data_IF_846406579315
#
_entry.id   IF_846406579315
#
_cell.length_a   1.000
_cell.length_b   1.000
_cell.length_c   1.000
_cell.angle_alpha   90.00
_cell.angle_beta   90.00
_cell.angle_gamma   90.00
#
_symmetry.space_group_name_H-M   'P 1'
#
loop_
_entity.id
_entity.type
_entity.pdbx_description
1 polymer ?
#
# COMPACT_ATOMS: atom_id res chain seq x y z
N UNK A 1 52.98 50.26 -41.00
CA UNK A 1 52.20 49.98 -41.95
C UNK A 1 51.31 49.67 -40.86
N UNK A 2 50.22 50.41 -40.58
CA UNK A 2 48.47 50.88 -41.15
C UNK A 2 47.76 49.44 -40.84
N UNK A 3 46.81 49.44 -40.39
CA UNK A 3 45.43 50.04 -39.90
C UNK A 3 44.65 48.91 -39.00
N UNK A 4 44.05 49.96 -38.00
CA UNK A 4 42.76 50.48 -37.83
C UNK A 4 41.77 49.60 -37.69
N UNK A 5 40.83 49.50 -37.08
CA UNK A 5 38.84 49.42 -36.73
C UNK A 5 38.33 47.89 -37.03
N UNK A 6 37.82 47.21 -36.16
CA UNK A 6 36.66 48.04 -35.62
C UNK A 6 36.11 46.86 -34.27
N UNK A 7 35.28 47.64 -33.38
CA UNK A 7 34.57 47.31 -32.64
C UNK A 7 33.19 47.70 -33.01
N UNK A 8 32.50 46.64 -32.71
CA UNK A 8 30.71 46.79 -32.55
C UNK A 8 29.62 46.00 -31.85
N UNK A 9 29.47 46.27 -30.85
CA UNK A 9 28.36 47.09 -30.25
C UNK A 9 27.03 46.61 -30.76
N UNK A 10 27.13 45.31 -29.61
CA UNK A 10 25.22 45.07 -29.42
C UNK A 10 25.45 45.64 -27.91
N UNK A 11 24.42 47.31 -28.29
CA UNK A 11 23.78 47.37 -26.93
C UNK A 11 22.43 47.15 -27.07
N UNK A 12 22.30 47.08 -25.40
CA UNK A 12 20.55 46.87 -24.85
C UNK A 12 20.13 47.78 -24.85
N UNK A 13 18.59 48.34 -24.70
CA UNK A 13 17.91 48.99 -23.53
C UNK A 13 16.52 48.93 -24.36
N UNK A 14 15.71 48.74 -23.11
CA UNK A 14 14.13 49.16 -22.96
C UNK A 14 13.59 48.14 -22.83
N UNK A 15 13.04 48.15 -21.47
CA UNK A 15 11.86 48.33 -20.77
C UNK A 15 10.38 49.33 -21.35
N UNK A 16 9.44 49.09 -21.31
CA UNK A 16 8.99 48.65 -20.10
C UNK A 16 7.13 48.82 -19.99
N UNK A 17 6.67 47.67 -19.40
CA UNK A 17 4.85 47.79 -19.58
C UNK A 17 4.82 47.27 -18.47
N UNK A 18 4.76 48.06 -17.18
CA UNK A 18 3.96 47.68 -15.94
C UNK A 18 1.96 48.49 -16.22
N UNK A 19 1.39 47.74 -16.31
CA UNK A 19 0.13 48.16 -15.78
C UNK A 19 -0.52 47.81 -14.51
N UNK A 20 -0.51 48.17 -13.06
CA UNK A 20 -1.49 47.93 -12.54
C UNK A 20 -2.54 47.55 -12.90
N UNK A 21 -3.82 46.68 -11.77
CA UNK A 21 -5.16 46.52 -11.85
C UNK A 21 -5.54 45.83 -10.74
N UNK A 22 -5.76 46.26 -9.73
CA UNK A 22 -7.08 46.23 -8.93
C UNK A 22 -6.46 45.54 -7.66
N UNK A 23 -6.05 46.18 -6.60
CA UNK A 23 -6.61 45.59 -5.24
C UNK A 23 -7.75 46.02 -4.83
N UNK A 24 -8.82 45.23 -4.73
CA UNK A 24 -10.32 45.59 -4.06
C UNK A 24 -10.41 43.81 -3.26
N UNK A 25 -10.85 43.92 -2.20
CA UNK A 25 -11.51 43.16 -1.23
C UNK A 25 -10.54 42.02 -0.65
N UNK A 26 -10.40 42.20 0.59
CA UNK A 26 -10.76 41.47 2.02
C UNK A 26 -11.77 41.79 2.40
N UNK A 27 -12.63 41.35 2.29
CA UNK A 27 -13.66 40.91 3.39
C UNK A 27 -14.50 39.55 2.97
N UNK A 28 -15.02 38.40 4.14
CA UNK A 28 -14.08 38.36 5.08
C UNK A 28 -14.36 36.85 5.49
N UNK A 29 -13.64 36.64 6.81
CA UNK A 29 -13.94 35.26 6.88
C UNK A 29 -15.29 35.02 8.19
N UNK A 30 -16.03 34.80 7.55
CA UNK A 30 -17.23 34.78 8.19
C UNK A 30 -17.23 33.70 9.33
N UNK A 31 -16.96 33.81 10.39
CA UNK A 31 -16.57 33.40 11.41
C UNK A 31 -17.98 32.73 11.63
N UNK A 32 -17.57 31.60 12.39
CA UNK A 32 -18.68 30.80 13.29
C UNK A 32 -19.54 31.54 14.00
N UNK A 33 -20.77 30.93 13.68
CA UNK A 33 -22.59 31.54 13.84
C UNK A 33 -22.33 31.06 15.46
N UNK A 34 -22.64 31.90 16.43
CA UNK A 34 -22.54 31.34 18.24
C UNK A 34 -23.81 31.46 18.22
N UNK A 35 -24.53 30.70 19.57
CA UNK A 35 -25.90 30.61 20.08
C UNK A 35 -26.81 31.71 20.20
N UNK A 36 -27.50 31.50 20.30
CA UNK A 36 -28.66 32.68 20.85
C UNK A 36 -29.43 32.20 22.07
N UNK A 37 -28.72 33.23 22.84
CA UNK A 37 -28.84 33.37 24.16
C UNK A 37 -30.33 33.23 24.67
N UNK A 38 -30.86 32.71 25.58
CA UNK A 38 -31.42 32.59 26.88
C UNK A 38 -32.75 33.34 26.48
N UNK A 39 -33.83 32.26 27.03
CA UNK A 39 -35.21 32.29 26.82
C UNK A 39 -35.68 32.16 28.61
N UNK A 40 -35.63 31.92 29.11
CA UNK A 40 -36.26 31.83 30.62
C UNK A 40 -37.96 31.73 30.71
N UNK A 41 -38.18 30.26 30.90
CA UNK A 41 -39.62 30.10 31.60
C UNK A 41 -39.35 28.36 32.26
N UNK A 42 -39.19 28.98 33.11
CA UNK A 42 -39.57 28.26 34.71
C UNK A 42 -41.08 27.43 34.32
N UNK A 43 -41.52 26.38 34.13
CA UNK A 43 -42.68 25.23 34.55
C UNK A 43 -42.24 23.99 34.61
N UNK A 44 -42.35 22.89 35.93
CA UNK A 44 -42.30 21.57 35.96
C UNK A 44 -41.14 20.83 35.95
N UNK A 45 -40.24 20.88 37.34
CA UNK A 45 -39.49 19.48 37.87
C UNK A 45 -40.60 19.19 38.90
N UNK A 46 -40.81 17.68 38.76
CA UNK A 46 -41.18 17.59 40.04
C UNK A 46 -40.83 16.85 40.79
N UNK A 47 -40.86 16.67 42.02
CA UNK A 47 -39.49 16.15 43.43
C UNK A 47 -39.22 15.14 42.64
N UNK A 48 -37.97 14.57 42.73
CA UNK A 48 -36.97 13.47 42.78
C UNK A 48 -37.13 12.74 44.08
N UNK A 49 -38.19 11.43 43.81
CA UNK A 49 -38.35 10.54 44.47
C UNK A 49 -37.01 9.55 44.83
N UNK A 50 -36.74 10.06 45.95
CA UNK A 50 -35.63 9.65 46.70
C UNK A 50 -35.55 7.62 46.73
N UNK A 51 -36.06 6.94 45.62
CA UNK A 51 -35.73 5.35 46.22
C UNK A 51 -35.55 4.46 44.94
N UNK A 52 -34.43 5.36 44.02
CA UNK A 52 -33.79 3.90 43.09
C UNK A 52 -32.28 4.40 42.70
N UNK A 53 -31.31 4.80 43.84
CA UNK A 53 -30.03 5.01 43.32
C UNK A 53 -29.53 4.36 44.02
N UNK A 54 -29.50 3.32 44.52
CA UNK A 54 -28.63 2.72 45.25
C UNK A 54 -28.27 0.83 44.52
N UNK A 55 -28.96 1.06 43.24
CA UNK A 55 -28.63 -0.22 42.28
C UNK A 55 -28.05 0.17 40.93
N UNK A 56 -27.51 1.23 41.25
CA UNK A 56 -26.75 1.68 39.47
C UNK A 56 -25.24 2.69 40.41
N UNK A 57 -24.65 2.06 41.37
CA UNK A 57 -23.51 2.57 41.77
C UNK A 57 -22.70 0.98 42.06
N UNK A 58 -22.76 0.24 41.38
CA UNK A 58 -21.89 -1.48 41.74
C UNK A 58 -21.64 -1.79 40.10
N UNK A 59 -21.91 -1.11 39.54
CA UNK A 59 -20.94 -1.41 37.86
C UNK A 59 -20.13 0.01 37.84
N UNK A 60 -19.53 0.48 38.36
CA UNK A 60 -18.08 0.44 38.64
C UNK A 60 -17.14 0.45 39.25
N UNK A 61 -16.45 -1.02 38.53
CA UNK A 61 -15.43 -0.93 37.78
C UNK A 61 -15.50 -2.01 36.87
N UNK A 62 -15.46 -1.76 35.41
CA UNK A 62 -15.37 -2.59 34.34
C UNK A 62 -14.25 -2.29 34.65
N UNK A 63 -12.92 -2.74 35.49
CA UNK A 63 -11.62 -3.43 34.78
C UNK A 63 -11.76 -3.76 33.80
N UNK A 64 -11.22 -3.18 32.54
CA UNK A 64 -10.42 -3.51 31.45
C UNK A 64 -9.97 -4.63 31.49
N UNK A 65 -10.34 -5.87 31.80
CA UNK A 65 -9.66 -6.53 31.62
C UNK A 65 -8.08 -6.76 30.39
N UNK A 66 -7.54 -7.36 30.88
CA UNK A 66 -6.15 -7.79 29.88
C UNK A 66 -6.63 -8.78 28.76
N UNK A 67 -7.50 -8.57 28.45
CA UNK A 67 -8.06 -9.39 27.41
C UNK A 67 -8.76 -9.16 25.78
N UNK A 68 -8.62 -7.60 26.27
CA UNK A 68 -8.75 -6.35 24.87
C UNK A 68 -7.76 -6.19 24.37
N UNK A 69 -6.66 -7.51 24.17
CA UNK A 69 -5.51 -7.07 23.33
C UNK A 69 -5.61 -7.97 22.36
N UNK A 70 -5.10 -6.74 21.04
CA UNK A 70 -5.26 -8.17 19.43
C UNK A 70 -3.75 -8.88 19.78
N UNK A 71 -3.87 -10.12 18.91
CA UNK A 71 -3.19 -11.26 19.28
C UNK A 71 -3.05 -11.59 20.45
N UNK A 72 -3.58 -13.07 20.17
CA UNK A 72 -3.16 -14.29 21.59
C UNK A 72 -2.23 -15.15 21.13
N UNK A 73 -1.42 -15.35 20.74
CA UNK A 73 -0.44 -15.84 21.11
C UNK A 73 1.21 -15.33 21.42
N UNK A 74 1.62 -15.82 22.04
CA UNK A 74 3.03 -15.54 23.06
C UNK A 74 4.09 -15.76 22.07
N UNK A 75 4.27 -16.65 20.94
CA UNK A 75 5.28 -16.73 20.05
C UNK A 75 6.01 -16.09 19.25
N UNK A 76 4.48 -15.57 18.59
CA UNK A 76 4.58 -13.93 17.56
C UNK A 76 4.31 -12.61 18.15
N UNK A 77 6.04 -11.73 17.74
CA UNK A 77 5.72 -10.20 18.51
C UNK A 77 4.95 -9.41 17.74
N UNK A 78 4.01 -8.54 18.49
CA UNK A 78 3.42 -7.72 17.56
C UNK A 78 4.11 -6.07 17.13
N UNK A 79 5.21 -6.11 17.69
CA UNK A 79 6.56 -5.01 17.45
C UNK A 79 6.57 -4.67 16.63
N UNK A 80 6.19 -3.70 15.69
CA UNK A 80 6.74 -3.08 14.34
C UNK A 80 8.39 -2.98 14.43
N UNK A 81 9.23 -3.04 14.99
CA UNK A 81 10.44 -2.94 14.66
C UNK A 81 11.13 -4.12 14.16
N UNK A 82 10.36 -5.09 15.13
CA UNK A 82 11.18 -6.67 15.24
C UNK A 82 10.57 -7.72 13.59
N UNK A 83 9.21 -7.33 13.67
CA UNK A 83 8.39 -7.49 12.40
C UNK A 83 9.13 -6.83 10.91
N UNK A 84 9.60 -5.31 10.77
CA UNK A 84 10.59 -5.10 9.98
C UNK A 84 11.89 -5.40 9.60
N UNK A 85 12.89 -5.81 10.76
CA UNK A 85 13.41 -6.33 10.94
C UNK A 85 13.56 -7.82 10.38
N UNK A 86 12.75 -8.36 10.58
CA UNK A 86 12.80 -10.18 10.11
C UNK A 86 12.32 -9.30 8.71
N UNK A 87 11.25 -8.68 7.79
CA UNK A 87 11.17 -8.76 6.55
C UNK A 87 12.94 -8.12 5.99
N UNK A 88 13.22 -7.33 6.19
CA UNK A 88 14.27 -6.73 5.17
C UNK A 88 15.41 -7.46 5.50
N UNK A 89 15.81 -8.34 6.62
CA UNK A 89 16.95 -8.94 6.78
C UNK A 89 16.61 -10.80 5.80
N UNK A 90 15.01 -10.99 6.01
CA UNK A 90 14.91 -12.51 5.77
C UNK A 90 16.14 -13.27 4.80
N UNK A 91 16.53 -14.26 4.83
CA UNK A 91 17.20 -15.37 3.78
C UNK A 91 16.26 -15.69 2.48
N UNK A 92 16.94 -15.93 1.49
CA UNK A 92 16.70 -16.00 0.48
C UNK A 92 15.31 -16.78 0.66
N UNK A 93 15.09 -18.20 1.35
CA UNK A 93 14.46 -18.96 0.88
C UNK A 93 13.12 -18.90 1.65
N UNK A 94 13.14 -17.54 2.36
CA UNK A 94 12.04 -17.14 3.11
C UNK A 94 11.47 -15.94 2.21
N UNK A 95 12.31 -15.16 1.42
CA UNK A 95 12.48 -14.08 0.66
C UNK A 95 11.22 -14.60 -0.43
N UNK A 96 11.68 -15.72 -0.91
CA UNK A 96 11.04 -16.45 -2.24
C UNK A 96 9.17 -16.56 -1.39
N UNK A 97 9.09 -17.03 -0.30
CA UNK A 97 7.83 -17.46 0.32
C UNK A 97 6.90 -15.46 0.24
N UNK A 98 7.36 -14.68 0.38
CA UNK A 98 7.11 -13.54 0.68
C UNK A 98 6.82 -12.90 -0.55
N UNK A 99 7.63 -12.79 -1.70
CA UNK A 99 7.42 -13.05 -2.78
C UNK A 99 6.79 -13.78 -3.72
N UNK A 100 5.82 -13.85 -3.66
CA UNK A 100 4.64 -14.52 -3.87
C UNK A 100 3.06 -13.69 -4.57
N UNK A 101 2.58 -14.28 -5.76
CA UNK A 101 1.86 -13.41 -6.27
C UNK A 101 0.41 -13.96 -6.54
N UNK A 102 -0.69 -13.36 -6.74
CA UNK A 102 -1.76 -13.60 -6.64
C UNK A 102 -1.81 -14.57 -7.85
N UNK A 103 -2.92 -15.65 -8.47
CA UNK A 103 -3.51 -16.55 -9.68
C UNK A 103 -4.16 -15.87 -10.36
N UNK A 104 -4.63 -16.09 -11.16
CA UNK A 104 -5.83 -15.32 -12.07
C UNK A 104 -6.70 -15.87 -11.74
N UNK A 105 -8.13 -15.95 -12.01
CA UNK A 105 -9.23 -16.76 -11.79
C UNK A 105 -9.52 -18.09 -12.09
N UNK A 106 -9.06 -18.11 -13.47
CA UNK A 106 -8.65 -19.60 -14.01
C UNK A 106 -7.80 -19.82 -13.19
N UNK A 107 -6.54 -19.84 -12.91
CA UNK A 107 -6.29 -20.74 -12.41
C UNK A 107 -6.11 -20.92 -10.78
N UNK A 108 -7.05 -19.96 -10.18
CA UNK A 108 -7.83 -20.29 -9.17
C UNK A 108 -8.94 -21.56 -8.87
N UNK A 109 -9.58 -20.78 -10.09
CA UNK A 109 -10.50 -22.34 -10.32
C UNK A 109 -9.93 -23.34 -10.61
N UNK A 110 -8.95 -23.82 -11.44
CA UNK A 110 -8.20 -25.33 -11.72
C UNK A 110 -7.09 -25.93 -10.49
N UNK A 111 -6.85 -25.23 -9.54
CA UNK A 111 -6.13 -25.65 -8.74
C UNK A 111 -6.36 -25.59 -7.03
N UNK A 112 -7.64 -24.55 -6.97
CA UNK A 112 -7.73 -23.99 -6.06
C UNK A 112 -6.65 -23.12 -4.92
N UNK A 113 -5.52 -22.80 -5.92
CA UNK A 113 -4.65 -21.82 -4.52
C UNK A 113 -4.88 -20.57 -4.63
N UNK A 114 -5.24 -20.22 -4.01
CA UNK A 114 -5.11 -18.38 -4.22
C UNK A 114 -3.59 -17.32 -4.81
N UNK A 115 -2.45 -18.16 -4.43
CA UNK A 115 -0.80 -17.40 -4.33
C UNK A 115 -0.10 -18.35 -4.42
N UNK A 116 1.23 -18.22 -5.31
CA UNK A 116 1.85 -19.04 -5.81
C UNK A 116 3.35 -17.63 -5.88
N UNK A 117 4.48 -18.29 -5.28
CA UNK A 117 6.10 -17.98 -4.88
C UNK A 117 6.01 -17.58 -6.95
N UNK A 118 6.43 -16.39 -7.42
CA UNK A 118 7.16 -15.90 -8.80
C UNK A 118 7.90 -17.21 -8.92
N UNK A 119 8.30 -17.38 -10.45
CA UNK A 119 9.56 -18.51 -10.92
C UNK A 119 9.77 -17.33 -11.77
N UNK A 120 10.76 -17.51 -12.62
CA UNK A 120 10.95 -17.01 -14.01
C UNK A 120 10.15 -18.28 -14.53
N UNK A 121 10.13 -17.16 -15.89
CA UNK A 121 9.00 -17.81 -16.83
C UNK A 121 7.65 -18.16 -16.86
N UNK A 122 7.58 -17.86 -15.67
CA UNK A 122 5.66 -17.53 -15.48
C UNK A 122 5.30 -16.17 -16.42
N UNK A 123 4.20 -16.18 -16.61
CA UNK A 123 3.77 -15.37 -17.45
C UNK A 123 2.65 -14.31 -16.53
N UNK A 124 2.81 -13.43 -16.87
CA UNK A 124 1.93 -12.26 -15.57
C UNK A 124 1.53 -11.14 -15.75
N UNK A 125 0.31 -10.64 -15.33
CA UNK A 125 -0.09 -9.15 -15.40
C UNK A 125 -0.07 -8.13 -14.73
N UNK A 126 0.29 -6.93 -15.36
CA UNK A 126 0.55 -5.77 -14.12
C UNK A 126 -0.95 -5.37 -13.94
N UNK A 127 -1.20 -5.33 -12.60
CA UNK A 127 -2.30 -4.97 -12.09
C UNK A 127 -2.72 -3.38 -11.60
N UNK A 128 -1.08 -2.96 -10.67
CA UNK A 128 -1.12 -2.14 -10.42
C UNK A 128 0.09 -0.95 -10.70
N UNK A 129 -0.16 0.32 -10.83
CA UNK A 129 1.20 1.02 -10.99
C UNK A 129 1.16 1.53 -12.70
N UNK A 130 1.96 2.70 -12.89
CA UNK A 130 2.30 3.18 -14.39
C UNK A 130 1.98 2.63 -15.46
N UNK A 131 2.67 0.87 -15.31
CA UNK A 131 2.42 -0.28 -16.17
C UNK A 131 1.59 -1.28 -16.40
N UNK A 132 0.00 -0.48 -15.51
CA UNK A 132 -0.77 -1.55 -15.62
C UNK A 132 -1.61 -1.97 -16.92
N UNK A 133 -2.26 -3.58 -17.12
CA UNK A 133 -2.42 -4.21 -18.16
C UNK A 133 -1.54 -4.64 -19.10
N UNK A 134 -0.02 -4.47 -18.89
CA UNK A 134 0.95 -4.96 -19.57
C UNK A 134 0.77 -6.81 -18.65
N UNK A 135 1.20 -7.40 -20.56
CA UNK A 135 0.98 -8.70 -19.86
C UNK A 135 2.65 -8.80 -20.43
N UNK A 136 3.39 -9.99 -19.39
CA UNK A 136 4.79 -10.28 -20.33
C UNK A 136 4.88 -11.62 -19.25
N UNK A 137 6.19 -12.09 -20.03
CA UNK A 137 6.67 -13.32 -19.04
C UNK A 137 8.03 -12.64 -17.91
N UNK A 138 8.04 -13.51 -17.09
CA UNK A 138 8.58 -13.07 -15.87
C UNK A 138 10.38 -12.89 -16.23
N UNK A 139 11.49 -12.09 -16.94
CA UNK A 139 12.84 -12.76 -17.35
C UNK A 139 13.80 -13.30 -15.81
N UNK A 140 13.62 -12.40 -15.09
CA UNK A 140 14.44 -12.60 -13.53
C UNK A 140 13.42 -12.17 -12.49
N UNK A 141 13.87 -12.93 -11.52
CA UNK A 141 13.39 -12.26 -9.77
C UNK A 141 14.50 -11.94 -8.97
N UNK A 142 14.58 -10.78 -8.51
CA UNK A 142 15.85 -10.42 -7.71
C UNK A 142 15.12 -9.98 -6.02
N UNK A 143 15.30 -11.35 -5.42
CA UNK A 143 15.09 -11.40 -4.39
C UNK A 143 16.19 -10.60 -3.23
N UNK A 144 16.87 -9.80 -3.53
CA UNK A 144 17.45 -9.18 -2.64
C UNK A 144 16.93 -8.17 -2.78
N UNK A 145 15.90 -7.11 -3.55
CA UNK A 145 15.54 -6.19 -3.93
C UNK A 145 13.92 -6.19 -3.55
N UNK A 146 13.22 -7.23 -3.55
CA UNK A 146 11.85 -7.72 -3.80
C UNK A 146 11.43 -6.89 -5.36
N UNK A 147 11.80 -7.34 -5.93
CA UNK A 147 10.87 -6.56 -7.16
C UNK A 147 11.49 -8.27 -8.07
N UNK A 148 10.98 -8.03 -9.64
CA UNK A 148 10.86 -8.59 -10.86
C UNK A 148 11.00 -7.91 -11.88
N UNK A 149 10.99 -8.26 -12.62
CA UNK A 149 11.54 -7.75 -14.17
C UNK A 149 10.63 -8.51 -14.80
N UNK A 150 9.89 -7.75 -15.60
CA UNK A 150 9.11 -8.44 -16.40
C UNK A 150 9.59 -8.15 -17.95
N UNK A 151 9.05 -8.80 -18.89
CA UNK A 151 9.91 -8.37 -20.28
C UNK A 151 9.25 -6.82 -20.97
N UNK A 152 8.08 -7.01 -21.04
CA UNK A 152 7.26 -5.85 -21.85
C UNK A 152 7.43 -4.81 -20.70
N UNK A 153 7.61 -4.82 -19.88
CA UNK A 153 8.03 -3.55 -18.84
C UNK A 153 9.74 -2.95 -18.80
N UNK A 154 9.59 -2.25 -19.62
CA UNK A 154 10.71 -1.47 -20.19
C UNK A 154 10.37 0.04 -20.06
N UNK A 155 11.57 1.36 -19.95
CA UNK A 155 11.79 2.47 -19.76
C UNK A 155 13.10 2.65 -20.61
N UNK A 156 13.01 3.79 -21.74
CA UNK A 156 13.82 4.19 -21.85
C UNK A 156 14.98 4.94 -21.08
N UNK A 157 16.51 5.28 -21.27
CA UNK A 157 17.48 5.69 -20.84
C UNK A 157 17.66 6.70 -21.69
N UNK A 158 18.38 8.12 -21.45
CA UNK A 158 18.49 9.16 -22.34
C UNK A 158 19.77 8.71 -23.37
N UNK A 159 20.18 7.87 -22.98
CA UNK A 159 21.14 7.12 -23.70
C UNK A 159 20.49 6.54 -25.02
N UNK A 160 19.06 6.17 -25.31
CA UNK A 160 18.34 5.34 -26.20
C UNK A 160 18.54 3.98 -25.58
N UNK A 161 18.80 3.42 -24.70
CA UNK A 161 19.11 1.89 -24.25
C UNK A 161 18.19 1.63 -23.16
N UNK A 162 17.19 0.48 -24.13
CA UNK A 162 15.91 0.00 -22.88
C UNK A 162 16.67 -0.64 -21.75
N UNK A 163 16.00 -0.21 -20.56
CA UNK A 163 16.03 -1.04 -19.04
C UNK A 163 15.10 -1.65 -18.76
N UNK A 164 14.62 -2.67 -18.23
CA UNK A 164 13.87 -3.81 -17.22
C UNK A 164 13.41 -2.49 -16.03
N UNK A 165 12.21 -2.12 -16.05
CA UNK A 165 11.98 -1.58 -14.62
C UNK A 165 11.27 -2.89 -13.90
N UNK A 166 11.73 -2.61 -12.57
CA UNK A 166 11.60 -3.44 -11.76
C UNK A 166 10.30 -3.21 -11.08
N UNK A 167 9.29 -4.51 -10.68
CA UNK A 167 8.13 -4.56 -10.46
C UNK A 167 7.69 -5.37 -9.32
N UNK A 168 6.76 -4.92 -8.13
CA UNK A 168 6.59 -5.44 -7.02
C UNK A 168 5.59 -6.66 -7.27
N UNK A 169 6.36 -7.77 -7.25
CA UNK A 169 5.10 -9.66 -7.22
C UNK A 169 3.59 -9.13 -6.52
N UNK A 170 3.46 -8.21 -5.89
CA UNK A 170 2.20 -8.11 -5.05
C UNK A 170 1.22 -7.17 -5.94
N UNK A 171 1.68 -6.16 -6.71
CA UNK A 171 1.27 -5.59 -8.22
C UNK A 171 0.76 -6.45 -9.09
N UNK A 172 1.06 -7.15 -9.05
CA UNK A 172 1.64 -8.61 -10.56
C UNK A 172 0.37 -9.78 -10.25
N UNK A 173 -0.82 -10.01 -11.04
CA UNK A 173 -1.33 -11.38 -11.24
C UNK A 173 -1.26 -12.52 -12.12
N UNK A 174 -0.61 -13.85 -11.85
CA UNK A 174 -0.02 -14.98 -13.02
C UNK A 174 -1.19 -14.92 -13.71
N UNK A 175 -1.00 -15.43 -15.22
CA UNK A 175 -1.88 -15.78 -15.96
C UNK A 175 -1.26 -16.98 -16.54
N UNK A 176 -0.19 -17.65 -16.80
CA UNK A 176 0.26 -18.88 -16.60
C UNK A 176 1.34 -19.47 -15.76
N UNK A 177 1.41 -20.69 -15.18
CA UNK A 177 2.39 -20.83 -14.55
C UNK A 177 3.48 -22.12 -15.44
N UNK A 178 4.48 -21.42 -14.97
CA UNK A 178 5.76 -22.56 -15.12
C UNK A 178 5.50 -23.81 -14.31
N UNK A 179 5.17 -24.95 -14.73
CA UNK A 179 5.07 -26.46 -14.52
C UNK A 179 5.89 -27.04 -14.27
N UNK A 180 6.61 -26.48 -12.81
CA UNK A 180 8.22 -28.11 -12.55
C UNK A 180 7.51 -29.36 -11.63
N UNK A 181 7.83 -30.35 -11.98
CA UNK A 181 7.78 -31.57 -10.18
C UNK A 181 7.57 -30.93 -9.43
N UNK A 182 8.68 -29.80 -8.96
CA UNK A 182 8.42 -29.82 -7.19
C UNK A 182 7.06 -28.01 -7.41
N UNK A 183 6.54 -27.45 -8.86
CA UNK A 183 5.67 -26.76 -8.48
C UNK A 183 4.21 -27.26 -8.15
N UNK A 184 4.22 -28.85 -9.03
CA UNK A 184 3.32 -29.25 -9.06
C UNK A 184 2.98 -29.67 -7.63
N UNK A 185 4.08 -30.31 -6.60
CA UNK A 185 4.34 -30.70 -5.17
C UNK A 185 3.73 -29.89 -4.62
N UNK A 186 3.71 -28.36 -4.92
CA UNK A 186 3.66 -27.22 -4.08
C UNK A 186 1.94 -26.78 -4.14
N UNK A 187 1.41 -26.96 -5.41
CA UNK A 187 0.40 -26.80 -5.90
C UNK A 187 -0.63 -27.83 -5.20
N UNK A 188 -0.40 -29.32 -5.11
CA UNK A 188 -1.27 -30.33 -4.70
C UNK A 188 -1.17 -29.96 -3.08
N UNK A 189 -0.45 -29.56 -2.36
CA UNK A 189 -0.22 -29.86 -0.89
C UNK A 189 -0.63 -28.26 -0.55
N UNK A 190 -0.68 -27.17 -1.28
CA UNK A 190 -1.57 -25.92 -1.26
C UNK A 190 -2.79 -26.14 -1.54
N UNK A 191 -3.61 -27.16 -2.08
CA UNK A 191 -4.89 -27.60 -2.23
C UNK A 191 -5.55 -27.29 -1.31
N UNK A 192 -6.70 -26.64 -1.28
CA UNK A 192 -7.63 -26.09 0.41
C UNK A 192 -9.20 -27.12 -0.42
N UNK A 193 -8.98 -28.12 -1.26
CA UNK A 193 -10.14 -28.92 -2.03
C UNK A 193 -9.85 -30.11 -1.49
N UNK A 194 -8.15 -31.04 -1.24
CA UNK A 194 -8.26 -32.04 -0.50
C UNK A 194 -8.13 -32.14 0.73
N UNK A 195 -9.32 -33.26 1.37
CA UNK A 195 -9.03 -33.17 2.76
C UNK A 195 -8.20 -33.41 3.26
N UNK A 196 -7.60 -32.63 4.20
CA UNK A 196 -6.56 -32.55 5.13
C UNK A 196 -6.95 -34.26 6.18
N UNK A 197 -6.34 -35.03 5.94
CA UNK A 197 -6.06 -36.18 7.05
C UNK A 197 -5.01 -35.64 8.26
N UNK A 198 -5.85 -35.60 9.78
CA UNK A 198 -5.46 -35.16 10.42
C UNK A 198 -4.75 -36.20 11.10
N UNK A 199 -3.26 -36.24 10.39
CA UNK A 199 -2.22 -36.76 11.16
C UNK A 199 -2.53 -36.97 12.95
N UNK A 200 -3.09 -38.11 13.38
CA UNK A 200 -3.24 -38.08 14.42
C UNK A 200 -1.46 -38.35 15.48
N UNK A 201 -1.46 -37.67 16.32
CA UNK A 201 -0.03 -38.28 16.84
C UNK A 201 -0.47 -38.46 18.08
N UNK A 202 0.29 -39.84 17.93
CA UNK A 202 0.31 -40.86 19.08
C UNK A 202 0.83 -40.69 20.06
#
# INVERSE_FOLDING_TARGET
MVAVIAASRWGGVGRSDGSPVKVRGRVGWASWNPNPTAGDRTQRRGPLDITNDTLRLQLTEKTTTEDDMAKFSKDVSSSRRKSRKAHFQAPSHVRRVIMSSGLSKELRAKYNVRSMPIRKDDEVVVVRGAFKGREGKVLSVYRKKYVIHIDKVTRDKASGQTVQVGVHPSKVVISKLYLDKDRKAILARKDRGSPKEKMQVD
#
